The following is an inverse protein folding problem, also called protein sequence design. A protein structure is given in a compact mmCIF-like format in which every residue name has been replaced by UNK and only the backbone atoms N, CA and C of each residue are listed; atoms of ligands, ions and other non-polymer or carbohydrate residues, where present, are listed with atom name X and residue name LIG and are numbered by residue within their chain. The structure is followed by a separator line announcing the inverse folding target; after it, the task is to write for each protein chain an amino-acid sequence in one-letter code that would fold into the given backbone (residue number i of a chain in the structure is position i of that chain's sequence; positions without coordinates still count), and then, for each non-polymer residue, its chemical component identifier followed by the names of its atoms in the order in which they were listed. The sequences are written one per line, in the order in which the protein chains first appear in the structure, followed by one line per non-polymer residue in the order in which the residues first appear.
data_IF_454215574531
#
_entry.id   IF_454215574531
#
_cell.length_a   1.000
_cell.length_b   1.000
_cell.length_c   1.000
_cell.angle_alpha   90.00
_cell.angle_beta   90.00
_cell.angle_gamma   90.00
#
_symmetry.space_group_name_H-M   'P 1'
#
loop_
_entity.id
_entity.type
_entity.pdbx_description
1 polymer ?
#
# COMPACT_ATOMS: atom_id res chain seq x y z
N UNK A 1 10.21 -4.28 24.43
CA UNK A 1 10.84 -4.03 23.41
C UNK A 1 11.98 -4.07 22.81
N UNK A 2 12.31 -4.79 21.63
CA UNK A 2 13.49 -4.74 21.06
C UNK A 2 14.35 -3.44 21.37
N UNK A 3 13.27 -2.23 20.89
CA UNK A 3 14.21 -0.82 21.22
C UNK A 3 14.76 0.26 22.06
N UNK A 4 13.54 -0.11 23.32
CA UNK A 4 13.73 -0.23 24.36
C UNK A 4 15.02 -0.49 24.90
N UNK A 5 15.07 -1.85 24.92
CA UNK A 5 16.39 -2.74 25.55
C UNK A 5 17.44 -2.33 24.93
N UNK A 6 17.38 -2.08 23.81
CA UNK A 6 18.90 -1.14 23.12
C UNK A 6 19.03 0.32 23.70
N UNK A 7 17.42 1.53 23.91
CA UNK A 7 17.68 2.45 23.89
C UNK A 7 17.68 3.15 25.05
N UNK A 8 16.53 1.85 25.78
CA UNK A 8 16.06 2.32 27.46
C UNK A 8 14.69 2.84 27.21
N UNK A 9 14.23 2.85 28.76
CA UNK A 9 13.05 2.89 28.20
C UNK A 9 12.46 4.42 28.97
N UNK A 10 11.65 5.03 28.25
CA UNK A 10 11.10 6.26 28.64
C UNK A 10 10.46 5.91 30.09
N UNK A 11 10.65 6.89 31.08
CA UNK A 11 10.47 7.32 32.71
C UNK A 11 9.26 7.39 32.46
N UNK A 12 8.79 7.85 32.06
CA UNK A 12 7.10 9.07 32.06
C UNK A 12 6.38 8.74 31.24
N UNK A 13 6.85 8.56 30.06
CA UNK A 13 5.92 7.69 28.48
C UNK A 13 5.19 6.58 28.89
N UNK A 14 3.34 6.52 28.97
CA UNK A 14 2.89 5.75 29.49
C UNK A 14 1.80 5.52 27.28
N UNK A 15 1.94 5.87 26.76
CA UNK A 15 1.48 6.40 25.30
C UNK A 15 2.53 5.46 24.28
N UNK A 16 2.08 4.78 23.58
CA UNK A 16 2.72 4.87 22.43
C UNK A 16 3.86 5.58 21.96
N UNK A 17 3.11 6.22 21.41
CA UNK A 17 3.26 7.56 20.61
C UNK A 17 4.87 8.09 21.88
N UNK A 18 4.27 8.51 22.81
CA UNK A 18 5.70 9.05 23.49
C UNK A 18 6.69 7.83 23.98
N UNK A 19 6.70 7.03 24.10
CA UNK A 19 7.12 5.62 23.63
C UNK A 19 8.65 5.86 22.60
N UNK A 20 7.40 5.85 21.93
CA UNK A 20 8.05 6.20 20.47
C UNK A 20 9.27 7.25 19.94
N UNK A 21 8.39 8.32 20.76
CA UNK A 21 9.29 9.67 20.57
C UNK A 21 10.80 9.71 21.66
N UNK A 22 10.32 8.96 22.83
CA UNK A 22 11.96 8.75 23.27
C UNK A 22 12.83 8.46 22.90
N UNK A 23 12.40 6.74 22.32
CA UNK A 23 13.07 6.10 21.64
C UNK A 23 14.04 6.13 20.66
N UNK A 24 13.03 7.45 19.91
CA UNK A 24 13.96 8.01 18.51
C UNK A 24 14.64 9.24 19.12
N UNK A 25 14.49 9.99 20.28
CA UNK A 25 15.43 10.88 20.65
C UNK A 25 16.66 9.82 21.45
N UNK A 26 16.44 9.20 22.39
CA UNK A 26 17.48 8.17 22.61
C UNK A 26 18.25 7.45 21.43
N UNK A 27 17.93 7.03 20.66
CA UNK A 27 18.97 6.45 19.35
C UNK A 27 19.71 7.23 19.08
N UNK A 28 19.06 8.70 18.56
CA UNK A 28 19.87 10.03 18.02
C UNK A 28 21.07 10.25 18.89
N UNK A 29 20.92 10.73 20.31
CA UNK A 29 21.50 10.86 21.27
C UNK A 29 23.04 10.08 21.62
N UNK A 30 22.58 8.26 21.68
CA UNK A 30 23.27 7.64 21.62
C UNK A 30 24.75 7.20 20.70
N UNK A 31 23.73 7.53 18.94
CA UNK A 31 24.66 7.34 17.93
C UNK A 31 25.23 8.17 16.95
N UNK A 32 24.08 9.80 17.81
CA UNK A 32 24.96 10.87 17.05
C UNK A 32 24.28 10.30 15.13
N UNK A 33 23.31 9.66 15.22
CA UNK A 33 22.49 9.80 13.52
C UNK A 33 21.23 9.62 13.69
N UNK A 34 20.68 10.47 13.05
CA UNK A 34 18.86 10.63 12.98
C UNK A 34 18.34 9.59 12.14
N UNK A 35 17.06 9.00 12.25
CA UNK A 35 16.50 7.64 12.87
C UNK A 35 16.21 7.74 11.43
N UNK A 36 16.07 6.64 10.61
CA UNK A 36 15.17 6.21 9.29
C UNK A 36 14.25 5.26 9.51
N UNK A 37 12.80 5.70 9.47
CA UNK A 37 11.24 4.73 9.94
C UNK A 37 10.96 4.45 8.53
N UNK A 38 10.55 3.23 8.56
CA UNK A 38 9.69 2.43 7.57
C UNK A 38 8.83 1.90 8.14
N UNK A 39 7.44 2.27 7.76
CA UNK A 39 6.33 1.53 8.46
C UNK A 39 5.74 0.77 7.42
N UNK A 40 5.85 -0.65 7.08
CA UNK A 40 4.69 -1.13 6.48
C UNK A 40 3.48 -1.60 6.85
N UNK A 41 2.48 -1.75 5.75
CA UNK A 41 0.79 -1.71 6.22
C UNK A 41 0.25 -0.87 7.08
N UNK A 42 0.93 0.81 7.23
CA UNK A 42 0.18 1.54 7.83
C UNK A 42 -1.30 1.43 8.58
N UNK A 43 -1.90 0.95 7.24
CA UNK A 43 -3.82 1.05 7.48
C UNK A 43 -4.20 -0.36 8.00
N UNK A 44 -3.45 -1.42 8.45
CA UNK A 44 -3.84 -2.51 8.60
C UNK A 44 -4.15 -2.74 10.28
N UNK A 45 -3.91 -1.98 11.16
CA UNK A 45 -5.28 -1.88 12.13
C UNK A 45 -6.38 -0.88 12.07
N UNK A 46 -6.55 -0.20 10.97
CA UNK A 46 -8.20 0.41 10.66
C UNK A 46 -8.62 -1.20 9.73
N UNK A 47 -7.91 -1.20 8.57
CA UNK A 47 -8.61 -2.58 7.89
C UNK A 47 -9.15 -3.58 8.37
N UNK A 48 -8.64 -3.85 9.56
CA UNK A 48 -8.87 -5.42 10.41
C UNK A 48 -10.29 -5.12 10.71
N UNK A 49 -10.43 -3.99 11.44
CA UNK A 49 -11.85 -3.78 11.96
C UNK A 49 -13.02 -2.75 11.00
N UNK A 50 -12.76 -2.40 9.95
CA UNK A 50 -13.32 -1.63 9.06
C UNK A 50 -14.95 -2.38 9.23
N UNK A 51 -16.07 -1.59 9.38
CA UNK A 51 -16.86 -2.32 8.99
C UNK A 51 -17.40 -3.73 9.73
N UNK A 52 -16.52 -3.56 10.75
CA UNK A 52 -17.01 -5.20 11.75
C UNK A 52 -18.24 -4.93 12.47
N UNK A 53 -18.11 -3.03 13.33
CA UNK A 53 -18.78 -2.84 14.57
C UNK A 53 -18.36 -3.67 16.02
N UNK A 54 -17.08 -4.19 15.87
CA UNK A 54 -16.31 -4.72 17.17
C UNK A 54 -16.36 -3.14 18.06
N UNK A 55 -16.93 -3.51 19.16
CA UNK A 55 -16.40 -2.58 20.42
C UNK A 55 -15.13 -2.39 21.45
N UNK A 56 -14.79 -1.86 22.26
CA UNK A 56 -14.18 -2.83 23.35
C UNK A 56 -13.90 -1.49 24.50
N UNK A 57 -14.09 -2.28 25.60
CA UNK A 57 -14.09 -1.00 26.62
C UNK A 57 -12.99 -0.17 27.01
N UNK A 58 -13.14 1.28 27.18
CA UNK A 58 -12.26 1.84 27.80
C UNK A 58 -12.33 2.45 28.79
N UNK A 59 -12.04 2.51 29.90
CA UNK A 59 -12.77 3.87 30.80
C UNK A 59 -13.74 3.28 31.21
N UNK A 60 -14.27 2.18 31.20
CA UNK A 60 -15.83 1.58 31.48
C UNK A 60 -16.60 2.10 30.33
N UNK A 61 -16.23 2.69 29.13
CA UNK A 61 -17.38 2.97 28.12
C UNK A 61 -16.76 2.46 26.82
N UNK A 62 -18.13 2.52 25.85
CA UNK A 62 -17.91 0.90 25.03
C UNK A 62 -17.54 2.23 23.65
N UNK A 63 -16.81 1.89 23.22
CA UNK A 63 -16.09 2.41 21.92
C UNK A 63 -15.80 1.54 20.88
N UNK A 64 -16.26 2.08 19.33
CA UNK A 64 -15.96 1.02 18.29
C UNK A 64 -14.28 0.90 18.34
N UNK A 65 -13.77 -0.22 17.82
CA UNK A 65 -12.18 -0.35 17.73
C UNK A 65 -11.63 0.23 16.86
N UNK A 66 -12.40 0.53 15.77
CA UNK A 66 -11.75 1.65 14.46
C UNK A 66 -11.90 2.82 15.01
N UNK A 67 -12.32 3.59 15.95
CA UNK A 67 -12.21 4.60 15.93
C UNK A 67 -11.29 4.68 17.39
N UNK A 68 -10.76 3.77 18.17
CA UNK A 68 -10.00 3.00 19.10
C UNK A 68 -8.58 3.39 18.42
N UNK A 69 -8.11 2.69 17.34
CA UNK A 69 -7.27 1.81 16.69
C UNK A 69 -7.04 3.60 15.79
N UNK A 70 -7.96 4.55 15.16
CA UNK A 70 -7.53 5.27 14.59
C UNK A 70 -6.81 6.72 15.72
N UNK A 71 -7.56 6.60 16.86
CA UNK A 71 -6.75 7.43 17.90
C UNK A 71 -5.36 7.31 18.43
N UNK A 72 -5.11 6.10 18.54
CA UNK A 72 -3.87 5.03 18.26
C UNK A 72 -2.41 5.42 17.26
N UNK A 73 -3.65 5.19 15.96
CA UNK A 73 -2.41 5.84 15.22
C UNK A 73 -2.31 7.67 14.75
N UNK A 74 -3.04 8.58 15.22
CA UNK A 74 -3.01 9.31 15.31
C UNK A 74 -2.33 9.98 16.11
N UNK A 75 -1.92 9.65 17.45
CA UNK A 75 -1.42 9.51 18.18
C UNK A 75 0.18 9.15 18.36
N UNK A 76 0.17 8.36 17.66
CA UNK A 76 1.48 7.56 17.51
C UNK A 76 2.30 8.44 16.11
N UNK A 77 1.47 8.79 15.13
CA UNK A 77 1.78 9.52 14.04
C UNK A 77 2.27 10.73 13.94
N UNK A 78 1.74 10.98 14.88
CA UNK A 78 1.49 12.87 15.90
C UNK A 78 3.32 13.31 16.00
N UNK A 79 3.59 12.17 16.56
CA UNK A 79 5.40 12.18 17.11
C UNK A 79 6.06 12.63 15.60
N UNK A 80 6.00 12.24 14.93
CA UNK A 80 6.94 12.71 13.68
C UNK A 80 7.35 14.25 13.70
N UNK A 81 6.23 14.68 13.94
CA UNK A 81 6.01 16.47 14.03
C UNK A 81 7.16 16.98 15.22
N UNK A 82 7.00 16.28 16.04
CA UNK A 82 7.81 16.11 17.36
C UNK A 82 9.14 15.47 17.23
N UNK A 83 9.84 14.65 16.58
CA UNK A 83 10.89 13.95 16.53
C UNK A 83 11.55 15.17 15.18
N UNK A 84 11.20 15.61 14.50
CA UNK A 84 12.05 16.09 13.10
C UNK A 84 13.22 16.33 12.98
N UNK A 85 13.81 16.86 14.07
CA UNK A 85 14.90 17.30 14.59
C UNK A 85 15.98 15.71 15.02
N UNK A 86 15.20 14.35 15.14
CA UNK A 86 15.94 12.96 15.13
C UNK A 86 15.40 11.99 14.10
N UNK A 87 14.65 12.59 13.09
CA UNK A 87 14.39 11.92 11.63
C UNK A 87 15.34 12.21 10.63
N UNK A 88 16.20 11.16 10.04
CA UNK A 88 16.58 11.08 8.96
C UNK A 88 15.24 11.32 7.43
N UNK A 89 14.59 10.07 7.52
CA UNK A 89 13.83 9.93 6.40
C UNK A 89 12.82 8.54 7.22
N UNK A 90 11.33 9.46 6.66
CA UNK A 90 10.00 8.46 7.20
C UNK A 90 9.28 8.16 5.57
N UNK A 91 9.11 6.69 5.55
CA UNK A 91 8.10 6.41 4.55
C UNK A 91 7.56 5.08 5.04
N UNK A 92 6.29 5.96 4.70
CA UNK A 92 4.57 4.94 5.32
C UNK A 92 4.25 3.97 3.71
N UNK A 93 4.11 2.70 3.90
CA UNK A 93 3.37 2.04 2.97
C UNK A 93 2.72 1.59 3.32
N UNK A 94 1.28 1.15 2.59
CA UNK A 94 -0.35 0.56 2.90
C UNK A 94 -1.28 0.03 2.18
N UNK A 95 -2.23 -0.39 1.50
CA UNK A 95 -2.95 -0.74 0.57
C UNK A 95 -4.16 0.14 0.85
N UNK A 96 -4.51 0.74 1.69
CA UNK A 96 -5.50 1.98 1.26
C UNK A 96 -5.43 3.70 1.99
N UNK A 97 -5.11 4.44 1.08
CA UNK A 97 -5.09 5.93 1.52
C UNK A 97 -6.30 6.11 2.28
N UNK A 98 -6.71 6.09 3.44
CA UNK A 98 -7.36 6.84 4.44
C UNK A 98 -7.23 8.52 4.44
N UNK A 99 -8.20 8.87 4.20
CA UNK A 99 -8.56 10.55 3.54
C UNK A 99 -7.09 10.94 4.84
N UNK A 100 -6.40 11.64 4.49
CA UNK A 100 -5.25 12.51 5.37
C UNK A 100 -5.99 12.93 6.81
N UNK A 101 -7.37 13.57 6.74
CA UNK A 101 -7.39 14.33 7.57
C UNK A 101 -7.39 13.47 9.40
N UNK A 102 -7.81 12.53 9.16
CA UNK A 102 -8.08 11.17 10.70
C UNK A 102 -6.94 10.78 11.17
N UNK A 103 -5.87 10.81 10.58
CA UNK A 103 -4.87 9.68 10.98
C UNK A 103 -3.67 10.77 11.14
N UNK A 104 -3.09 11.42 9.94
CA UNK A 104 -2.29 12.51 9.96
C UNK A 104 -2.47 13.64 10.06
N UNK A 105 -3.33 13.98 10.97
CA UNK A 105 -3.64 15.74 10.77
C UNK A 105 -2.94 15.45 11.95
N UNK A 106 -1.81 15.31 12.79
CA UNK A 106 -0.85 15.21 13.34
C UNK A 106 0.29 15.59 13.15
N UNK A 107 0.53 15.42 11.55
CA UNK A 107 1.84 14.79 11.21
C UNK A 107 1.94 16.08 9.75
N UNK A 108 2.97 16.76 10.08
CA UNK A 108 3.19 17.74 8.62
C UNK A 108 3.29 16.99 7.70
N UNK A 109 2.02 17.25 6.84
CA UNK A 109 1.71 16.40 5.76
C UNK A 109 2.71 15.60 4.80
N UNK A 110 2.89 14.29 4.91
CA UNK A 110 3.02 13.41 3.89
C UNK A 110 3.46 13.78 3.06
N UNK A 111 4.40 13.48 1.76
CA UNK A 111 4.59 13.97 0.38
C UNK A 111 4.19 12.31 -0.03
N UNK A 112 2.36 12.38 -0.61
CA UNK A 112 1.93 11.94 -1.58
C UNK A 112 2.77 11.27 -2.44
N UNK A 113 3.07 9.81 -2.56
CA UNK A 113 4.12 9.43 -3.89
C UNK A 113 3.30 8.66 -4.87
N UNK A 114 2.29 8.11 -4.34
CA UNK A 114 1.18 7.09 -4.99
C UNK A 114 1.24 7.16 -6.34
N UNK A 115 0.98 8.62 -6.81
CA UNK A 115 0.40 8.55 -8.14
C UNK A 115 1.66 9.38 -8.81
N UNK A 116 2.93 10.04 -8.25
CA UNK A 116 4.30 10.25 -8.71
C UNK A 116 4.50 9.35 -9.45
N UNK A 117 4.97 10.03 -10.76
CA UNK A 117 5.63 9.42 -12.21
C UNK A 117 6.69 9.14 -11.49
N UNK A 118 7.69 9.91 -10.91
CA UNK A 118 8.98 9.71 -10.54
C UNK A 118 9.19 8.09 -9.50
N UNK A 119 8.39 7.37 -9.01
CA UNK A 119 7.78 6.16 -8.44
C UNK A 119 7.12 5.35 -8.54
N UNK A 120 6.54 5.32 -10.03
CA UNK A 120 5.48 4.40 -10.40
C UNK A 120 6.25 3.03 -9.84
N UNK A 121 7.55 3.13 -10.60
CA UNK A 121 8.33 1.71 -10.48
C UNK A 121 8.90 1.41 -8.90
N UNK A 122 8.16 2.25 -8.11
CA UNK A 122 9.35 1.47 -6.81
C UNK A 122 8.56 0.64 -5.88
N UNK A 123 7.43 -0.01 -6.27
CA UNK A 123 7.07 -1.20 -5.58
C UNK A 123 6.87 -2.23 -6.86
N UNK A 124 6.99 -2.13 -7.93
CA UNK A 124 7.00 -3.33 -9.19
C UNK A 124 7.96 -3.79 -9.68
N UNK A 125 8.09 -3.93 -10.86
CA UNK A 125 9.17 -4.29 -11.85
C UNK A 125 8.53 -3.99 -12.78
N UNK A 126 9.99 -3.07 -13.70
CA UNK A 126 9.52 -2.91 -14.73
C UNK A 126 9.83 -3.75 -15.80
N UNK A 127 9.39 -3.63 -17.18
CA UNK A 127 10.36 -4.45 -18.21
C UNK A 127 11.45 -4.72 -18.53
N UNK A 128 12.20 -3.76 -18.62
CA UNK A 128 13.67 -3.35 -18.50
C UNK A 128 14.44 -4.39 -17.58
N UNK A 129 14.08 -3.88 -16.21
CA UNK A 129 14.58 -4.43 -15.02
C UNK A 129 14.06 -6.21 -15.12
N UNK A 130 13.26 -6.49 -15.39
CA UNK A 130 12.60 -7.71 -15.52
C UNK A 130 13.68 -8.80 -16.81
N UNK A 131 13.91 -7.86 -17.66
CA UNK A 131 14.37 -8.98 -18.85
C UNK A 131 16.62 -8.17 -18.32
N UNK A 132 16.83 -7.55 -17.42
CA UNK A 132 18.20 -7.28 -17.12
C UNK A 132 18.79 -8.36 -15.61
N UNK A 133 17.54 -8.99 -15.08
CA UNK A 133 18.17 -9.56 -14.19
C UNK A 133 17.39 -10.92 -13.80
N UNK A 134 16.65 -10.79 -14.30
CA UNK A 134 15.94 -12.78 -15.01
C UNK A 134 16.13 -13.15 -16.16
N UNK A 135 16.82 -12.87 -16.79
CA UNK A 135 17.34 -13.81 -17.95
C UNK A 135 17.10 -15.40 -18.16
N UNK A 136 18.35 -15.36 -17.07
CA UNK A 136 18.57 -17.22 -16.30
C UNK A 136 16.87 -17.54 -16.09
N UNK A 137 16.10 -17.39 -15.27
CA UNK A 137 14.66 -17.56 -15.12
C UNK A 137 14.10 -17.63 -16.22
N UNK A 138 14.22 -16.83 -17.24
CA UNK A 138 12.81 -16.39 -18.54
C UNK A 138 13.97 -17.51 -19.73
N UNK A 139 14.93 -17.88 -19.58
CA UNK A 139 15.77 -19.08 -20.47
C UNK A 139 15.08 -20.43 -20.00
N UNK A 140 15.19 -20.86 -18.64
CA UNK A 140 14.49 -21.81 -17.94
C UNK A 140 12.95 -22.63 -18.14
N UNK A 141 12.00 -21.52 -17.82
CA UNK A 141 11.08 -21.20 -18.41
C UNK A 141 10.41 -21.43 -19.63
N UNK A 142 11.36 -20.47 -21.09
CA UNK A 142 11.73 -20.87 -22.41
C UNK A 142 11.44 -22.61 -22.77
N UNK A 143 12.66 -23.01 -22.15
CA UNK A 143 12.36 -24.38 -22.31
C UNK A 143 11.77 -25.36 -21.96
N UNK A 144 10.90 -25.42 -20.91
CA UNK A 144 9.90 -25.99 -19.92
C UNK A 144 9.11 -25.67 -20.74
N UNK A 145 8.43 -24.44 -21.62
CA UNK A 145 7.55 -24.44 -22.21
C UNK A 145 7.46 -24.56 -23.73
N UNK A 146 8.40 -25.05 -23.93
CA UNK A 146 9.01 -25.15 -25.66
C UNK A 146 9.01 -24.19 -26.37
N UNK A 147 9.04 -23.11 -25.95
CA UNK A 147 8.84 -21.82 -26.90
C UNK A 147 10.51 -21.02 -27.26
N UNK A 148 10.37 -20.38 -28.08
CA UNK A 148 11.48 -19.31 -28.09
C UNK A 148 11.83 -18.14 -26.98
N UNK A 149 12.73 -17.45 -26.25
CA UNK A 149 12.70 -16.47 -25.19
C UNK A 149 12.29 -15.12 -25.51
N UNK A 150 11.84 -14.93 -26.67
CA UNK A 150 11.10 -13.60 -27.30
C UNK A 150 9.21 -14.26 -27.11
N UNK A 151 9.13 -15.44 -27.25
CA UNK A 151 7.99 -16.05 -27.19
C UNK A 151 7.26 -15.57 -25.20
N UNK A 152 8.50 -16.49 -24.83
CA UNK A 152 8.01 -16.39 -23.17
C UNK A 152 8.20 -14.92 -22.79
N UNK A 153 8.98 -13.89 -23.49
CA UNK A 153 8.75 -12.94 -22.59
C UNK A 153 6.97 -12.30 -22.87
N UNK A 154 6.89 -12.37 -24.02
CA UNK A 154 5.27 -12.29 -24.56
C UNK A 154 4.46 -12.76 -23.89
N UNK A 155 5.01 -13.97 -23.34
CA UNK A 155 3.59 -14.72 -22.27
C UNK A 155 3.24 -13.69 -21.14
N UNK A 156 5.00 -13.64 -20.61
CA UNK A 156 4.92 -12.70 -19.13
C UNK A 156 4.28 -11.80 -19.04
N UNK A 157 4.94 -10.94 -20.47
CA UNK A 157 3.81 -9.75 -20.78
C UNK A 157 2.52 -9.48 -20.75
N UNK A 158 1.72 -10.88 -21.14
CA UNK A 158 0.48 -10.84 -21.32
C UNK A 158 -0.25 -11.50 -20.00
N UNK A 159 0.76 -12.31 -18.97
CA UNK A 159 0.28 -12.84 -17.75
C UNK A 159 0.16 -12.14 -16.66
N UNK A 160 1.74 -11.19 -16.33
CA UNK A 160 2.03 -10.04 -14.89
C UNK A 160 2.12 -9.14 -15.08
N UNK A 161 2.21 -8.63 -16.00
CA UNK A 161 2.30 -6.99 -16.43
C UNK A 161 0.86 -6.38 -16.76
N UNK A 162 0.46 -4.84 -16.87
CA UNK A 162 -0.43 -3.92 -17.20
C UNK A 162 -0.80 -3.33 -15.88
N UNK A 163 -0.07 -3.20 -14.77
CA UNK A 163 0.00 -1.91 -13.90
C UNK A 163 -0.14 -0.87 -14.02
N UNK A 164 -0.38 0.05 -14.03
CA UNK A 164 -0.05 1.55 -14.32
C UNK A 164 -0.42 2.20 -12.88
N UNK A 165 0.42 3.23 -12.25
CA UNK A 165 -0.08 3.79 -11.09
C UNK A 165 0.49 5.46 -11.70
N UNK A 166 0.58 5.74 -12.48
CA UNK A 166 0.55 7.22 -12.88
C UNK A 166 0.05 7.85 -14.74
N UNK A 167 -0.23 8.94 -14.77
CA UNK A 167 -0.10 9.28 -16.19
C UNK A 167 0.35 9.09 -17.24
N UNK A 168 1.93 8.73 -16.66
CA UNK A 168 3.08 8.26 -17.96
C UNK A 168 2.57 6.88 -18.19
N UNK A 169 1.90 5.78 -17.70
CA UNK A 169 1.56 4.92 -18.11
C UNK A 169 2.77 3.78 -18.05
N UNK A 170 3.84 3.54 -17.21
CA UNK A 170 5.00 2.83 -17.30
C UNK A 170 4.02 1.30 -17.39
N UNK A 171 4.10 0.30 -18.04
CA UNK A 171 4.43 -1.09 -17.77
C UNK A 171 4.63 -1.91 -16.23
N UNK A 172 4.55 -2.07 -15.50
CA UNK A 172 4.70 -2.86 -14.34
C UNK A 172 4.07 -4.48 -14.13
N UNK A 173 5.01 -5.24 -14.24
CA UNK A 173 4.88 -5.96 -13.29
C UNK A 173 4.86 -6.46 -12.18
N UNK A 174 3.24 -7.55 -11.72
CA UNK A 174 3.23 -7.69 -10.16
C UNK A 174 4.71 -8.59 -9.55
N UNK A 175 5.09 -7.95 -8.57
CA UNK A 175 6.60 -8.77 -8.32
C UNK A 175 6.07 -9.88 -7.69
N UNK A 176 4.81 -10.12 -6.81
CA UNK A 176 4.91 -11.49 -6.29
C UNK A 176 4.56 -13.03 -7.11
N UNK A 177 3.71 -12.20 -8.25
CA UNK A 177 3.56 -13.39 -9.21
C UNK A 177 4.65 -13.46 -10.13
N UNK A 178 5.27 -12.85 -10.47
CA UNK A 178 6.73 -13.17 -11.29
C UNK A 178 7.70 -13.94 -10.73
N UNK A 179 7.99 -13.91 -9.63
CA UNK A 179 8.72 -14.13 -8.89
C UNK A 179 8.19 -15.85 -7.91
N UNK A 180 7.17 -16.07 -7.95
CA UNK A 180 6.74 -17.12 -7.77
C UNK A 180 6.53 -17.84 -8.75
N UNK A 181 6.74 -17.47 -10.32
CA UNK A 181 6.87 -18.09 -11.68
C UNK A 181 8.22 -18.66 -11.64
N UNK A 182 8.68 -18.14 -11.40
CA UNK A 182 10.41 -18.27 -11.39
C UNK A 182 10.88 -19.28 -10.53
N UNK A 183 10.49 -19.13 -9.09
CA UNK A 183 10.52 -20.12 -7.98
C UNK A 183 10.13 -21.54 -8.65
N UNK A 184 8.91 -21.36 -8.67
CA UNK A 184 7.95 -22.76 -9.18
C UNK A 184 8.40 -23.19 -10.63
N UNK A 185 8.92 -22.54 -11.66
CA UNK A 185 9.20 -22.90 -12.65
C UNK A 185 7.68 -22.75 -13.88
N UNK A 186 6.43 -22.62 -13.11
CA UNK A 186 5.12 -22.58 -13.76
C UNK A 186 4.28 -21.29 -14.03
N UNK A 187 3.28 -20.87 -14.96
CA UNK A 187 2.65 -19.98 -15.15
C UNK A 187 1.43 -20.50 -14.81
N UNK A 188 1.03 -19.60 -13.52
CA UNK A 188 -0.50 -19.78 -12.69
C UNK A 188 -0.73 -18.19 -12.28
N UNK A 189 -2.03 -18.31 -11.67
CA UNK A 189 -2.40 -16.93 -11.21
C UNK A 189 -2.16 -17.02 -10.03
N UNK A 190 -1.24 -16.49 -9.94
CA UNK A 190 -0.20 -16.39 -8.32
C UNK A 190 -0.86 -15.40 -7.54
N UNK A 191 -1.48 -14.44 -8.10
CA UNK A 191 -2.08 -13.19 -7.35
C UNK A 191 -3.36 -13.52 -6.52
N UNK A 192 -4.21 -14.43 -7.41
CA UNK A 192 -5.07 -14.27 -6.46
C UNK A 192 -4.93 -15.87 -5.48
N UNK A 193 -3.81 -16.23 -5.07
CA UNK A 193 -3.51 -16.86 -3.75
C UNK A 193 -3.60 -16.46 -2.67
N UNK A 194 -2.76 -14.79 -2.81
CA UNK A 194 -2.73 -14.09 -1.53
C UNK A 194 -3.87 -14.11 -0.95
N UNK A 195 -5.36 -14.39 -1.26
CA UNK A 195 -6.61 -14.34 -0.53
C UNK A 195 -7.02 -12.67 -1.10
N UNK A 196 -8.50 -12.56 -1.46
CA UNK A 196 -9.26 -11.24 -1.60
C UNK A 196 -9.20 -10.89 0.13
N UNK A 197 -8.77 -10.03 0.26
CA UNK A 197 -8.77 -8.61 1.83
C UNK A 197 -10.34 -9.05 2.09
N UNK A 198 -10.13 -9.45 3.52
CA UNK A 198 -11.52 -9.47 4.19
C UNK A 198 -12.36 -8.27 4.18
N UNK A 199 -11.77 -7.20 4.54
CA UNK A 199 -12.77 -6.15 4.60
C UNK A 199 -13.08 -5.73 2.70
N UNK A 200 -11.97 -6.04 1.75
CA UNK A 200 -13.09 -5.83 0.64
C UNK A 200 -14.32 -6.67 0.42
N UNK A 201 -14.08 -7.68 0.83
CA UNK A 201 -14.90 -9.08 0.55
C UNK A 201 -16.59 -8.35 1.36
N UNK A 202 -16.15 -7.60 2.65
CA UNK A 202 -16.89 -6.44 3.48
C UNK A 202 -17.78 -5.74 2.93
N UNK A 203 -17.21 -5.04 2.20
CA UNK A 203 -17.16 -4.04 1.37
C UNK A 203 -18.13 -4.09 -0.16
N UNK A 204 -18.03 -4.78 -0.59
CA UNK A 204 -18.31 -5.25 -1.79
C UNK A 204 -19.84 -5.97 -1.57
N UNK A 205 -20.45 -6.78 -0.20
CA UNK A 205 -21.13 -7.01 0.57
C UNK A 205 -22.00 -6.33 0.63
N UNK A 206 -22.20 -5.01 1.32
CA UNK A 206 -22.82 -4.04 1.61
C UNK A 206 -23.20 -3.37 0.38
N UNK A 207 -22.22 -3.03 -0.21
CA UNK A 207 -22.83 -2.57 -1.25
C UNK A 207 -23.35 -2.43 -2.09
N UNK A 208 -23.02 -4.16 -2.75
CA UNK A 208 -24.02 -4.92 -3.77
C UNK A 208 -23.03 -4.39 -5.32
N UNK A 209 -22.42 -3.35 -5.32
CA UNK A 209 -21.71 -2.73 -6.31
C UNK A 209 -21.27 -4.14 -7.78
N UNK A 210 -21.62 -3.94 -8.49
CA UNK A 210 -21.11 -4.49 -9.93
C UNK A 210 -19.52 -4.03 -10.47
N UNK A 211 -18.53 -4.97 -10.47
CA UNK A 211 -17.62 -4.14 -10.50
C UNK A 211 -17.34 -4.10 -12.08
N UNK A 212 -18.13 -4.92 -13.04
CA UNK A 212 -18.16 -4.74 -14.24
C UNK A 212 -18.60 -3.37 -14.68
N UNK A 213 -19.23 -2.55 -13.86
CA UNK A 213 -19.92 -1.42 -13.91
C UNK A 213 -18.97 0.10 -13.44
N UNK A 214 -17.91 -0.63 -12.84
CA UNK A 214 -16.98 0.24 -12.53
C UNK A 214 -15.56 0.05 -13.68
N UNK A 215 -15.75 -0.78 -14.48
CA UNK A 215 -14.80 -0.60 -15.44
C UNK A 215 -14.97 0.29 -16.78
N UNK A 216 -13.93 0.74 -17.95
CA UNK A 216 -14.11 1.07 -18.81
C UNK A 216 -14.80 2.53 -18.78
N UNK A 217 -14.51 3.04 -17.70
CA UNK A 217 -14.86 4.22 -17.74
C UNK A 217 -13.80 5.67 -17.11
N UNK A 218 -14.06 6.24 -17.00
CA UNK A 218 -12.98 7.89 -16.62
C UNK A 218 -13.92 8.18 -15.29
N UNK A 219 -12.46 8.80 -14.43
CA UNK A 219 -12.61 8.83 -13.20
C UNK A 219 -12.03 10.27 -12.57
N UNK A 220 -12.14 11.17 -12.12
CA UNK A 220 -11.48 11.88 -11.71
C UNK A 220 -10.55 11.43 -10.23
N UNK A 221 -9.53 12.24 -10.44
CA UNK A 221 -8.34 11.60 -9.45
C UNK A 221 -9.35 11.33 -8.01
N UNK A 222 -9.87 12.76 -7.22
CA UNK A 222 -10.97 12.24 -6.27
C UNK A 222 -11.83 11.19 -6.05
N UNK A 223 -11.99 10.70 -6.90
CA UNK A 223 -13.15 9.60 -6.83
C UNK A 223 -12.89 8.18 -6.25
N UNK A 224 -11.32 7.82 -6.52
CA UNK A 224 -10.29 6.23 -6.98
C UNK A 224 -9.18 6.85 -5.68
N UNK A 225 -8.49 7.87 -5.89
CA UNK A 225 -7.41 8.04 -4.69
C UNK A 225 -7.93 7.64 -3.48
N UNK A 226 -8.50 8.52 -2.94
CA UNK A 226 -8.87 8.85 -1.50
C UNK A 226 -9.77 7.70 -0.92
N UNK A 227 -9.58 7.15 0.37
CA UNK A 227 -10.80 6.42 0.27
C UNK A 227 -11.65 7.42 2.08
N UNK A 228 -12.58 7.61 1.79
CA UNK A 228 -13.35 8.03 3.07
C UNK A 228 -14.68 7.16 3.05
N UNK A 229 -14.43 7.03 4.94
CA UNK A 229 -14.98 6.47 5.32
C UNK A 229 -16.37 6.04 5.81
N UNK A 230 -16.92 7.52 5.55
CA UNK A 230 -18.09 7.74 5.45
C UNK A 230 -18.89 7.67 4.04
N UNK A 231 -17.74 7.33 3.03
CA UNK A 231 -18.74 7.22 1.48
C UNK A 231 -18.65 6.05 1.35
N UNK A 232 -20.33 5.33 1.13
CA UNK A 232 -20.22 3.76 0.27
C UNK A 232 -19.50 3.52 -0.88
N UNK A 233 -18.86 4.52 -1.33
CA UNK A 233 -17.88 3.86 -2.74
C UNK A 233 -16.82 2.92 -2.70
N UNK A 234 -16.94 1.66 -3.15
CA UNK A 234 -16.13 0.88 -2.84
C UNK A 234 -14.73 1.26 -3.85
N UNK A 235 -14.91 1.91 -4.91
CA UNK A 235 -14.21 2.11 -6.16
C UNK A 235 -12.73 2.30 -5.51
N UNK A 236 -12.62 3.11 -4.59
CA UNK A 236 -11.00 3.54 -4.27
C UNK A 236 -10.03 2.28 -3.76
N UNK A 237 -11.21 1.42 -2.89
CA UNK A 237 -10.78 0.63 -1.94
C UNK A 237 -10.39 -0.67 -3.41
N UNK A 238 -11.10 -0.91 -4.48
CA UNK A 238 -11.19 -1.85 -5.37
C UNK A 238 -9.80 -1.22 -6.35
N UNK A 239 -9.56 0.11 -6.60
CA UNK A 239 -8.40 0.77 -7.40
C UNK A 239 -6.81 0.04 -6.19
N UNK A 240 -6.80 0.90 -4.89
CA UNK A 240 -6.28 0.56 -4.21
C UNK A 240 -5.56 -0.99 -3.31
N UNK A 241 -6.34 -1.81 -3.92
CA UNK A 241 -6.19 -3.42 -3.80
C UNK A 241 -5.97 -3.96 -5.37
N UNK A 242 -5.28 -3.19 -6.26
CA UNK A 242 -4.86 -4.10 -7.45
C UNK A 242 -5.83 -4.18 -8.05
N UNK A 243 -7.60 -4.31 -7.61
CA UNK A 243 -8.58 -4.93 -8.92
C UNK A 243 -8.82 -4.11 -9.50
N UNK A 244 -8.63 -2.65 -9.96
CA UNK A 244 -8.41 -1.72 -11.00
C UNK A 244 -7.20 -1.59 -11.29
N UNK A 245 -6.97 -0.89 -11.98
CA UNK A 245 -5.51 -0.38 -12.69
C UNK A 245 -5.86 0.66 -13.82
N UNK A 246 -4.94 2.20 -13.84
CA UNK A 246 -5.12 2.81 -14.61
C UNK A 246 -4.87 2.40 -16.43
N UNK A 247 -5.49 2.74 -17.06
CA UNK A 247 -5.22 2.47 -18.51
C UNK A 247 -4.95 3.27 -19.69
N UNK A 248 -5.73 4.47 -19.22
CA UNK A 248 -5.51 5.93 -20.44
C UNK A 248 -5.57 6.79 -19.00
N UNK A 249 -5.13 8.16 -19.71
CA UNK A 249 -5.07 9.34 -19.11
C UNK A 249 -5.59 10.74 -20.12
N UNK A 250 -7.03 11.11 -19.44
CA UNK A 250 -7.22 12.16 -20.23
C UNK A 250 -6.58 13.84 -19.90
N UNK A 251 -5.99 14.14 -20.43
CA UNK A 251 -5.11 15.13 -19.94
C UNK A 251 -6.05 16.62 -19.71
N UNK A 252 -6.95 16.33 -20.92
CA UNK A 252 -7.84 17.99 -21.24
C UNK A 252 -8.73 17.63 -19.48
N UNK A 253 -9.21 16.65 -19.44
CA UNK A 253 -10.04 16.66 -18.33
C UNK A 253 -9.74 15.91 -16.82
N UNK A 254 -8.36 15.68 -17.01
CA UNK A 254 -7.79 15.26 -15.59
C UNK A 254 -8.18 14.19 -15.03
N UNK A 255 -8.58 12.91 -16.01
CA UNK A 255 -9.50 12.05 -15.68
C UNK A 255 -8.49 10.65 -16.31
N UNK A 256 -8.98 9.74 -15.55
CA UNK A 256 -8.08 8.41 -15.65
C UNK A 256 -9.34 7.45 -16.04
N UNK A 257 -8.81 6.52 -17.14
CA UNK A 257 -9.29 5.38 -17.50
C UNK A 257 -8.89 3.96 -16.45
N UNK A 258 -9.90 3.72 -15.88
CA UNK A 258 -10.22 2.69 -14.41
C UNK A 258 -10.21 1.19 -15.31
N UNK A 259 -9.63 0.68 -15.55
CA UNK A 259 -10.27 -1.23 -16.13
C UNK A 259 -9.07 -1.97 -15.29
N UNK A 260 -9.53 -3.21 -15.40
CA UNK A 260 -8.85 -4.69 -14.98
C UNK A 260 -7.50 -4.51 -15.06
N UNK A 261 -6.22 -4.82 -14.65
CA UNK A 261 -5.15 -4.96 -14.90
C UNK A 261 -4.63 -5.45 -16.26
#
# INVERSE_FOLDING_TARGET
NKWEELYGKSPNASTFGGRFLYTLQAAHQKTGKRAVVLIDEYDKPLLDVLDTGYSTKLEGQERLLEEHHRNILKGLYSVFKEADANLQFVLLTGVTKFSQVSVFSGFNQPKDISMDPRYEALCGITEEELYQYFPEPIERLAVQYKCSVPQMKERLKKEYDGYHFSDVLTDIYNPFSVLNVFDSNRINDYWFKTGTPTYLIRLLNHTQENLNELTGKYYDPSEFIDYKADVEMPLPMIYQSGYLTIKDYNMDMNTYLLDFP
#
